data_IF_746644886395
#
_entry.id   IF_746644886395
#
_cell.length_a   1.000
_cell.length_b   1.000
_cell.length_c   1.000
_cell.angle_alpha   90.00
_cell.angle_beta   90.00
_cell.angle_gamma   90.00
#
_symmetry.space_group_name_H-M   'P 1'
#
loop_
_entity.id
_entity.type
_entity.pdbx_description
1 polymer ?
#
# COMPACT_ATOMS: atom_id res chain seq x y z
N UNK A 1 -28.67 18.93 -59.05
CA UNK A 1 -28.85 19.34 -57.82
C UNK A 1 -28.36 18.18 -56.91
N UNK A 2 -26.69 18.41 -56.78
CA UNK A 2 -26.47 16.80 -56.18
C UNK A 2 -26.71 17.14 -54.39
N UNK A 3 -27.12 16.19 -53.19
CA UNK A 3 -27.01 16.56 -51.92
C UNK A 3 -25.89 17.00 -51.16
N UNK A 4 -26.03 18.09 -50.28
CA UNK A 4 -24.79 18.27 -49.78
C UNK A 4 -23.84 16.87 -48.76
N UNK A 5 -22.99 17.13 -48.65
CA UNK A 5 -22.15 16.15 -47.98
C UNK A 5 -22.33 16.31 -46.22
N UNK A 6 -22.66 14.87 -45.74
CA UNK A 6 -23.27 14.71 -44.61
C UNK A 6 -21.92 15.23 -43.58
N UNK A 7 -21.99 15.87 -42.94
CA UNK A 7 -21.26 16.50 -41.36
C UNK A 7 -21.33 15.44 -40.51
N UNK A 8 -21.53 14.30 -40.51
CA UNK A 8 -21.55 13.00 -39.84
C UNK A 8 -20.13 12.44 -39.06
N UNK A 9 -19.07 12.69 -39.41
CA UNK A 9 -17.90 12.22 -39.11
C UNK A 9 -17.45 12.43 -38.20
N UNK A 10 -17.48 13.53 -37.75
CA UNK A 10 -16.11 14.54 -36.78
C UNK A 10 -16.18 14.30 -35.06
N UNK A 11 -18.11 14.29 -35.05
CA UNK A 11 -18.70 14.12 -33.69
C UNK A 11 -18.14 12.48 -33.32
N UNK A 12 -18.27 11.42 -34.33
CA UNK A 12 -18.67 10.25 -33.76
C UNK A 12 -17.28 9.69 -33.10
N UNK A 13 -16.01 10.06 -34.50
CA UNK A 13 -14.66 10.50 -34.06
C UNK A 13 -14.65 10.73 -32.90
N UNK A 14 -15.20 11.81 -32.38
CA UNK A 14 -14.77 12.61 -30.97
C UNK A 14 -14.98 11.63 -30.08
N UNK A 15 -16.23 11.36 -29.87
CA UNK A 15 -16.73 9.90 -28.84
C UNK A 15 -15.86 9.04 -29.06
N UNK A 16 -15.57 8.39 -30.32
CA UNK A 16 -14.85 6.83 -30.22
C UNK A 16 -13.64 6.96 -29.52
N UNK A 17 -12.88 8.39 -29.64
CA UNK A 17 -11.12 8.98 -29.01
C UNK A 17 -11.67 8.81 -27.64
N UNK A 18 -13.07 9.60 -27.04
CA UNK A 18 -12.98 9.62 -26.03
C UNK A 18 -13.58 8.55 -25.21
N UNK A 19 -13.94 7.21 -25.66
CA UNK A 19 -14.48 6.05 -25.30
C UNK A 19 -12.90 5.38 -25.11
N UNK A 20 -11.79 5.56 -26.31
CA UNK A 20 -11.00 4.58 -26.41
C UNK A 20 -9.57 5.05 -25.37
N UNK A 21 -10.14 6.67 -24.72
CA UNK A 21 -9.13 7.02 -23.75
C UNK A 21 -9.31 7.33 -22.53
N UNK A 22 -10.39 6.19 -22.05
CA UNK A 22 -10.95 5.37 -20.72
C UNK A 22 -10.45 4.60 -20.34
N UNK A 23 -9.35 3.29 -20.71
CA UNK A 23 -9.22 2.98 -20.33
C UNK A 23 -7.96 2.90 -20.09
N UNK A 24 -7.27 3.56 -19.23
CA UNK A 24 -5.79 3.23 -18.98
C UNK A 24 -5.49 1.62 -18.71
N UNK A 25 -4.32 1.62 -19.26
CA UNK A 25 -3.47 0.35 -19.16
C UNK A 25 -3.36 -0.02 -17.87
N UNK A 26 -3.81 -1.05 -17.30
CA UNK A 26 -3.52 -1.80 -15.91
C UNK A 26 -1.43 -1.34 -16.15
N UNK A 27 -1.38 -0.82 -14.75
CA UNK A 27 0.51 -0.71 -14.40
C UNK A 27 0.92 -1.71 -14.10
N UNK A 28 1.88 -1.97 -14.22
CA UNK A 28 2.76 -3.14 -13.41
C UNK A 28 2.97 -2.91 -11.96
N UNK A 29 2.49 -2.06 -11.61
CA UNK A 29 2.97 -1.69 -10.17
C UNK A 29 1.93 -0.54 -9.56
N UNK A 30 1.55 -0.66 -8.36
CA UNK A 30 0.31 -0.45 -7.42
C UNK A 30 0.63 0.11 -6.32
N UNK A 31 0.12 1.27 -5.65
CA UNK A 31 0.16 1.30 -4.17
C UNK A 31 -1.40 0.72 -3.48
N UNK A 32 -1.41 -0.02 -2.65
CA UNK A 32 -1.98 -0.94 -1.99
C UNK A 32 -2.45 -0.55 -0.66
N UNK A 33 -3.66 -0.88 -0.47
CA UNK A 33 -4.15 -0.92 0.40
C UNK A 33 -5.21 -1.80 1.64
N UNK A 34 -5.80 -1.97 2.26
CA UNK A 34 -6.51 -3.11 2.78
C UNK A 34 -7.72 -2.24 3.96
N UNK A 35 -9.16 -3.03 3.56
CA UNK A 35 -10.32 -2.58 4.75
C UNK A 35 -10.92 -3.75 4.86
N UNK A 36 -11.31 -3.63 6.46
CA UNK A 36 -11.82 -4.71 6.84
C UNK A 36 -13.37 -4.45 6.87
N UNK A 37 -13.88 -3.32 7.61
CA UNK A 37 -14.88 -2.76 7.28
C UNK A 37 -15.06 -0.84 6.92
N UNK A 38 -15.91 -0.27 7.11
CA UNK A 38 -16.64 0.99 6.38
C UNK A 38 -15.59 1.90 8.01
N UNK A 39 -15.51 1.11 9.07
CA UNK A 39 -14.82 2.32 9.57
C UNK A 39 -13.54 3.45 9.16
N UNK A 40 -13.02 3.00 8.63
CA UNK A 40 -11.60 3.35 7.90
C UNK A 40 -11.81 3.73 6.56
N UNK A 41 -12.78 4.03 5.97
CA UNK A 41 -12.98 4.15 4.83
C UNK A 41 -12.28 6.04 4.31
N UNK A 42 -12.83 7.04 5.40
CA UNK A 42 -12.91 7.99 5.15
C UNK A 42 -11.23 8.00 5.19
N UNK A 43 -10.22 7.64 5.84
CA UNK A 43 -8.17 7.02 5.86
C UNK A 43 -8.01 6.89 4.84
N UNK A 44 -8.58 5.73 4.04
CA UNK A 44 -8.22 5.33 2.54
C UNK A 44 -8.64 6.60 1.37
N UNK A 45 -9.92 7.35 1.74
CA UNK A 45 -10.35 8.20 0.70
C UNK A 45 -8.91 9.34 0.92
N UNK A 46 -9.01 9.81 2.01
CA UNK A 46 -7.81 10.93 2.36
C UNK A 46 -6.07 10.06 1.71
N UNK A 47 -5.97 9.16 1.64
CA UNK A 47 -4.72 8.17 1.67
C UNK A 47 -4.84 8.20 -0.06
N UNK A 48 -5.92 7.96 -0.51
CA UNK A 48 -5.84 8.45 -2.28
C UNK A 48 -6.18 9.32 -2.95
N UNK A 49 -6.18 10.33 -2.26
CA UNK A 49 -6.33 11.93 -2.32
C UNK A 49 -4.42 12.39 -2.14
N UNK A 50 -4.20 11.80 -1.37
CA UNK A 50 -2.60 12.74 -0.81
C UNK A 50 -1.68 11.88 -1.99
N UNK A 51 -2.08 10.53 -2.49
CA UNK A 51 -0.92 9.93 -3.63
C UNK A 51 -1.37 10.36 -5.02
N UNK A 52 -2.72 10.74 -5.10
CA UNK A 52 -3.32 11.38 -6.59
C UNK A 52 -2.51 12.75 -6.47
N UNK A 53 -2.02 13.33 -5.64
CA UNK A 53 -2.02 15.07 -5.13
C UNK A 53 -0.37 14.99 -5.63
N UNK A 54 0.29 13.96 -5.74
CA UNK A 54 1.32 13.82 -6.14
C UNK A 54 1.87 13.69 -7.52
N UNK A 55 0.57 13.75 -8.18
CA UNK A 55 0.50 12.97 -9.61
C UNK A 55 0.78 12.07 -10.11
N UNK A 56 1.05 10.65 -9.32
CA UNK A 56 1.35 9.46 -9.88
C UNK A 56 0.27 8.63 -11.09
N UNK A 57 0.77 7.58 -11.43
CA UNK A 57 0.20 7.23 -12.75
C UNK A 57 0.61 5.75 -12.65
N UNK A 58 0.61 5.17 -11.14
CA UNK A 58 0.47 4.26 -11.02
C UNK A 58 -1.15 3.43 -10.57
N UNK A 59 -1.04 2.15 -10.30
CA UNK A 59 -2.52 2.37 -10.11
C UNK A 59 -2.76 2.08 -8.49
N UNK A 60 -4.21 2.48 -7.96
CA UNK A 60 -4.02 2.99 -6.60
C UNK A 60 -5.62 1.71 -6.12
N UNK A 61 -4.78 0.45 -5.50
CA UNK A 61 -5.71 -0.80 -5.53
C UNK A 61 -6.44 -1.02 -3.59
N UNK A 62 -7.52 -0.94 -3.49
CA UNK A 62 -7.86 -1.05 -2.14
C UNK A 62 -8.64 -2.69 -2.14
N UNK A 63 -8.42 -3.32 -1.69
CA UNK A 63 -8.41 -4.84 -0.68
C UNK A 63 -9.51 -4.79 0.09
N UNK A 64 -10.61 -5.32 -0.02
CA UNK A 64 -11.85 -4.93 0.74
C UNK A 64 -12.68 -6.38 1.17
N UNK A 65 -12.92 -6.31 2.20
CA UNK A 65 -13.38 -7.56 2.92
C UNK A 65 -15.25 -7.49 2.60
N UNK A 66 -15.77 -8.75 2.95
CA UNK A 66 -17.34 -8.31 2.79
C UNK A 66 -18.03 -7.44 4.18
N UNK A 67 -16.65 -6.86 5.34
CA UNK A 67 -17.02 -6.26 6.11
C UNK A 67 -17.21 -4.46 5.48
N UNK A 68 -16.92 -4.24 4.22
CA UNK A 68 -17.03 -3.01 3.44
C UNK A 68 -18.69 -3.15 2.81
N UNK A 69 -19.43 -2.08 3.24
CA UNK A 69 -20.59 -2.24 2.29
C UNK A 69 -20.50 -1.75 0.71
N UNK A 70 -21.91 -1.47 0.06
CA UNK A 70 -21.64 -1.21 -1.49
C UNK A 70 -21.57 0.35 -1.29
N UNK A 71 -22.13 0.76 -0.43
CA UNK A 71 -22.27 2.04 -0.42
C UNK A 71 -20.78 2.56 -0.45
N UNK A 72 -19.96 2.29 0.53
CA UNK A 72 -18.42 2.76 0.73
C UNK A 72 -17.54 2.20 -0.60
N UNK A 73 -17.64 0.80 -1.28
CA UNK A 73 -16.98 0.68 -2.40
C UNK A 73 -17.19 1.62 -3.62
N UNK A 74 -18.33 1.88 -4.09
CA UNK A 74 -19.14 2.78 -4.71
C UNK A 74 -17.89 4.10 -4.22
N UNK A 75 -18.42 4.63 -3.47
CA UNK A 75 -17.48 5.62 -2.85
C UNK A 75 -15.94 5.46 -3.50
N UNK A 76 -14.99 4.41 -3.13
CA UNK A 76 -13.76 4.27 -3.16
C UNK A 76 -13.20 4.37 -4.35
N UNK A 77 -14.46 3.77 -5.59
CA UNK A 77 -14.27 3.69 -6.72
C UNK A 77 -14.24 4.70 -7.51
N UNK A 78 -15.29 5.80 -7.27
CA UNK A 78 -15.57 7.01 -7.94
C UNK A 78 -14.38 7.85 -7.14
N UNK A 79 -13.31 7.65 -5.89
CA UNK A 79 -12.09 8.41 -5.79
C UNK A 79 -11.02 7.85 -6.78
N UNK A 80 -11.49 6.82 -7.13
CA UNK A 80 -10.34 6.41 -8.49
C UNK A 80 -9.50 5.72 -8.02
N UNK A 81 -10.09 4.22 -6.49
CA UNK A 81 -9.16 3.07 -6.52
C UNK A 81 -9.79 2.13 -6.97
N UNK A 82 -8.78 0.90 -7.86
CA UNK A 82 -9.60 -0.07 -7.84
C UNK A 82 -9.85 -1.00 -6.87
N UNK A 83 -11.19 -1.57 -6.72
CA UNK A 83 -11.74 -2.01 -5.45
C UNK A 83 -11.61 -3.56 -6.15
N UNK A 84 -10.82 -3.86 -4.73
CA UNK A 84 -10.38 -5.81 -5.13
C UNK A 84 -11.17 -6.58 -3.94
N UNK A 85 -12.10 -6.95 -3.90
CA UNK A 85 -12.81 -7.86 -3.30
C UNK A 85 -11.83 -9.04 -2.55
N UNK A 86 -11.79 -9.55 -0.86
CA UNK A 86 -10.69 -10.44 -0.53
C UNK A 86 -11.18 -11.02 0.33
N UNK A 87 -10.94 -12.36 0.46
CA UNK A 87 -11.46 -13.42 1.54
C UNK A 87 -10.81 -12.89 2.44
N UNK A 88 -11.12 -13.45 3.87
CA UNK A 88 -10.09 -12.82 5.05
C UNK A 88 -9.38 -13.76 5.20
N UNK A 89 -8.42 -14.08 5.93
CA UNK A 89 -7.10 -14.74 6.36
C UNK A 89 -7.50 -14.73 7.95
N UNK A 90 -7.79 -16.49 8.69
CA UNK A 90 -7.73 -16.47 10.05
C UNK A 90 -6.55 -16.33 10.22
N UNK A 91 -6.26 -15.51 11.61
CA UNK A 91 -5.24 -15.37 12.22
C UNK A 91 -5.65 -16.36 13.34
N UNK A 92 -4.41 -17.00 13.40
CA UNK A 92 -4.18 -18.58 14.61
C UNK A 92 -3.98 -18.16 15.89
N UNK A 93 -3.53 -16.56 16.00
CA UNK A 93 -3.28 -15.93 17.43
C UNK A 93 -4.58 -16.07 18.25
N UNK A 94 -5.24 -16.89 18.89
CA UNK A 94 -6.34 -16.88 19.44
C UNK A 94 -6.54 -16.23 20.59
N UNK A 95 -5.31 -15.14 21.36
CA UNK A 95 -5.08 -14.51 22.43
C UNK A 95 -5.48 -13.13 22.00
N UNK A 96 -6.03 -12.64 21.12
CA UNK A 96 -6.66 -11.27 21.28
C UNK A 96 -7.35 -10.55 20.57
N UNK A 97 -7.99 -9.61 20.99
CA UNK A 97 -9.27 -8.87 20.73
C UNK A 97 -10.17 -9.23 19.40
N UNK A 98 -11.30 -10.07 19.18
CA UNK A 98 -11.90 -9.48 18.38
C UNK A 98 -11.51 -9.36 16.79
N UNK A 99 -11.19 -7.31 16.86
CA UNK A 99 -10.80 -7.03 15.80
C UNK A 99 -9.50 -7.06 15.16
N UNK A 100 -8.50 -7.71 16.19
CA UNK A 100 -7.65 -8.49 15.08
C UNK A 100 -7.21 -9.55 14.08
N UNK A 101 -8.39 -9.95 13.67
CA UNK A 101 -9.31 -11.33 13.43
C UNK A 101 -8.79 -11.33 12.14
N UNK A 102 -8.91 -10.70 11.48
CA UNK A 102 -8.54 -10.17 9.91
C UNK A 102 -7.07 -9.83 9.47
N UNK A 103 -6.04 -9.58 10.54
CA UNK A 103 -5.48 -8.79 10.52
C UNK A 103 -3.84 -9.55 9.40
N UNK A 104 -4.02 -10.85 9.75
CA UNK A 104 -2.98 -11.37 8.47
C UNK A 104 -3.65 -11.50 6.76
N UNK A 105 -4.94 -10.77 7.00
CA UNK A 105 -5.08 -10.64 5.43
C UNK A 105 -4.04 -9.95 4.80
N UNK A 106 -3.49 -8.88 5.33
CA UNK A 106 -2.52 -8.20 4.68
C UNK A 106 -1.39 -9.14 4.42
N UNK A 107 -1.18 -10.49 4.63
CA UNK A 107 0.07 -11.04 3.73
C UNK A 107 -0.75 -11.37 2.44
N UNK A 108 -2.36 -11.03 2.00
CA UNK A 108 -2.34 -11.23 0.17
C UNK A 108 -1.76 -10.57 -0.78
N UNK A 109 -1.23 -9.57 -0.31
CA UNK A 109 -0.56 -8.50 -0.70
C UNK A 109 0.77 -9.18 -1.96
N UNK A 110 1.03 -9.89 -0.88
CA UNK A 110 2.52 -11.08 -1.68
C UNK A 110 1.72 -12.06 -2.75
N UNK A 111 0.77 -12.42 -2.84
CA UNK A 111 -0.01 -12.91 -3.46
C UNK A 111 -0.77 -11.98 -5.10
N UNK A 112 -0.01 -10.83 -5.12
CA UNK A 112 -0.96 -10.07 -6.35
C UNK A 112 0.00 -10.03 -7.20
N UNK A 113 0.27 -11.43 -7.96
CA UNK A 113 1.32 -11.29 -9.16
C UNK A 113 0.71 -10.74 -10.28
N UNK A 114 -0.48 -10.39 -10.16
CA UNK A 114 -0.76 -8.97 -11.40
C UNK A 114 0.08 -8.00 -11.28
N UNK A 115 0.88 -7.74 -10.38
CA UNK A 115 1.39 -6.61 -10.38
C UNK A 115 3.23 -7.11 -10.31
N UNK A 116 4.31 -6.48 -10.77
CA UNK A 116 5.65 -6.72 -10.22
C UNK A 116 5.96 -6.65 -9.36
N UNK A 117 5.13 -5.06 -8.51
CA UNK A 117 5.74 -4.13 -7.28
C UNK A 117 4.38 -3.68 -7.12
N UNK A 118 4.22 -3.92 -5.30
CA UNK A 118 2.98 -3.47 -5.07
C UNK A 118 3.70 -2.58 -3.75
N UNK A 119 3.36 -1.30 -3.09
CA UNK A 119 3.92 -0.25 -2.49
C UNK A 119 2.59 -0.19 -1.34
N UNK A 120 2.32 -1.29 -0.61
CA UNK A 120 1.79 -1.22 0.62
C UNK A 120 1.66 0.29 1.53
N UNK A 121 0.17 0.50 1.60
CA UNK A 121 0.20 1.72 2.60
C UNK A 121 -0.81 1.32 3.77
N UNK A 122 -0.78 1.36 5.13
CA UNK A 122 -1.70 1.32 6.11
C UNK A 122 -3.08 2.28 6.09
N UNK A 123 -4.48 1.91 6.31
CA UNK A 123 -5.45 2.70 6.03
C UNK A 123 -4.93 4.34 6.89
N UNK A 124 -4.00 4.13 7.81
CA UNK A 124 -3.85 5.51 8.54
C UNK A 124 -2.63 6.37 8.01
N UNK A 125 -1.89 5.86 6.89
CA UNK A 125 -0.88 6.76 6.37
C UNK A 125 -1.68 8.01 5.48
N UNK A 126 -0.72 8.87 5.01
CA UNK A 126 -0.97 10.16 4.09
C UNK A 126 0.24 10.26 3.63
N UNK A 127 -0.03 10.43 2.33
CA UNK A 127 1.25 10.91 1.55
C UNK A 127 1.38 12.52 1.32
N UNK A 128 2.48 12.70 1.70
CA UNK A 128 2.96 14.32 2.08
C UNK A 128 3.91 14.43 0.68
N UNK A 129 4.48 13.98 -0.02
CA UNK A 129 5.31 14.15 -1.65
C UNK A 129 5.17 12.80 -1.79
N UNK A 130 5.81 13.00 -3.54
CA UNK A 130 5.88 11.81 -4.27
C UNK A 130 7.40 10.85 -3.72
N UNK A 131 6.64 9.74 -3.26
CA UNK A 131 7.41 8.57 -3.08
C UNK A 131 7.64 7.21 -4.15
N UNK A 132 7.45 7.69 -5.84
CA UNK A 132 7.69 6.72 -6.88
C UNK A 132 9.19 6.36 -6.67
N UNK A 133 10.01 6.75 -5.99
CA UNK A 133 11.07 5.77 -6.10
C UNK A 133 11.53 4.29 -5.30
N UNK A 134 10.37 4.47 -4.20
CA UNK A 134 10.11 3.37 -3.31
C UNK A 134 9.93 2.07 -4.26
N UNK A 135 9.55 2.24 -5.54
CA UNK A 135 9.22 1.05 -6.33
C UNK A 135 10.56 0.29 -7.52
N UNK A 136 11.81 1.07 -6.84
CA UNK A 136 13.00 0.55 -7.25
C UNK A 136 14.09 -0.07 -6.21
N UNK A 137 13.08 0.13 -4.75
CA UNK A 137 14.07 -0.97 -3.42
C UNK A 137 13.20 -2.49 -3.68
N UNK A 138 14.15 -3.00 -3.26
CA UNK A 138 14.05 -4.72 -3.35
C UNK A 138 12.59 -5.51 -3.57
N UNK A 139 12.85 -6.87 -3.48
CA UNK A 139 12.19 -7.77 -2.97
C UNK A 139 10.75 -7.79 -1.89
N UNK A 140 11.73 -7.24 -0.72
CA UNK A 140 10.95 -6.82 0.20
C UNK A 140 11.11 -5.73 1.35
N UNK A 141 10.33 -4.24 1.02
CA UNK A 141 11.47 -3.21 1.84
C UNK A 141 10.10 -2.82 3.12
N UNK A 142 10.79 -2.40 4.18
CA UNK A 142 9.47 -1.83 5.19
C UNK A 142 10.86 -0.80 6.25
N UNK A 143 10.21 0.01 7.08
CA UNK A 143 11.25 0.46 7.76
C UNK A 143 11.00 -0.34 9.32
N UNK A 144 12.35 0.22 9.89
CA UNK A 144 12.38 -0.20 10.96
C UNK A 144 11.75 1.14 11.98
N UNK A 145 10.82 0.62 13.38
CA UNK A 145 10.40 1.43 14.26
C UNK A 145 11.60 1.19 15.66
N UNK A 146 11.87 2.18 15.92
CA UNK A 146 12.78 1.87 17.54
C UNK A 146 13.52 0.77 16.99
N UNK A 147 15.00 1.17 15.96
CA UNK A 147 16.26 0.25 16.13
C UNK A 147 16.56 -0.98 15.38
N UNK A 148 15.11 -2.47 16.06
CA UNK A 148 15.28 -3.62 16.47
C UNK A 148 13.94 -4.02 15.34
N UNK A 149 13.23 -3.40 15.44
CA UNK A 149 11.75 -3.75 14.75
C UNK A 149 11.26 -3.33 13.55
N UNK A 150 10.31 -3.87 12.47
CA UNK A 150 10.29 -3.88 10.90
C UNK A 150 8.51 -3.10 11.59
N UNK A 151 8.03 -1.78 10.80
CA UNK A 151 6.70 -1.44 11.14
C UNK A 151 6.08 -2.26 9.50
N UNK A 152 4.88 -2.27 9.55
CA UNK A 152 4.28 -3.59 8.61
C UNK A 152 3.47 -2.31 8.04
N UNK A 153 3.26 -0.86 8.48
CA UNK A 153 2.32 0.34 7.80
C UNK A 153 2.73 0.37 6.73
N UNK A 154 4.07 0.58 6.09
CA UNK A 154 4.77 0.80 4.93
C UNK A 154 5.73 0.08 4.42
N UNK A 155 5.65 -1.22 3.10
CA UNK A 155 6.03 -1.94 2.88
C UNK A 155 6.38 -1.84 1.12
N UNK A 156 6.93 -2.30 0.64
CA UNK A 156 7.23 -2.35 -0.78
C UNK A 156 7.78 -3.90 -0.93
N UNK A 157 6.81 -4.39 -1.78
CA UNK A 157 7.02 -6.13 -2.30
C UNK A 157 6.56 -6.47 -3.64
N UNK A 158 7.83 -7.34 -4.01
CA UNK A 158 7.77 -8.29 -5.29
C UNK A 158 6.55 -9.73 -4.70
N UNK A 159 5.36 -9.37 -5.28
CA UNK A 159 4.20 -10.40 -5.07
C UNK A 159 5.40 -12.20 -5.63
N UNK A 160 5.13 -13.15 -5.12
CA UNK A 160 5.46 -14.26 -5.23
C UNK A 160 4.28 -15.71 -4.81
N UNK A 161 3.50 -16.16 -5.84
CA UNK A 161 2.96 -17.01 -5.06
C UNK A 161 3.62 -17.83 -4.22
N UNK A 162 4.82 -18.34 -4.80
CA UNK A 162 6.06 -19.31 -3.94
C UNK A 162 6.00 -18.52 -2.31
N UNK A 163 6.90 -17.41 -2.16
CA UNK A 163 6.46 -16.76 -0.86
C UNK A 163 5.70 -16.90 -0.18
N UNK A 164 4.64 -16.30 -0.80
CA UNK A 164 3.13 -16.49 -0.29
C UNK A 164 2.62 -17.65 0.57
N UNK A 165 2.73 -19.00 -0.67
CA UNK A 165 2.66 -20.24 0.10
C UNK A 165 3.68 -20.57 1.12
N UNK A 166 5.14 -20.89 1.01
CA UNK A 166 5.51 -20.11 2.31
C UNK A 166 5.17 -19.83 3.78
N UNK A 167 5.09 -18.48 3.22
CA UNK A 167 4.16 -17.93 4.68
C UNK A 167 2.75 -18.46 5.10
N UNK A 168 1.83 -18.85 4.29
CA UNK A 168 0.96 -19.63 4.81
C UNK A 168 1.38 -20.81 5.06
N UNK A 169 2.21 -21.63 5.21
CA UNK A 169 2.75 -22.44 6.06
C UNK A 169 3.30 -22.42 6.84
N UNK A 170 3.78 -21.05 7.25
CA UNK A 170 4.59 -20.86 8.56
C UNK A 170 3.61 -19.67 9.69
N UNK A 171 2.27 -19.65 8.99
CA UNK A 171 1.94 -18.84 10.29
C UNK A 171 1.22 -19.32 11.46
N UNK A 172 1.18 -20.95 11.36
CA UNK A 172 1.05 -21.47 12.48
C UNK A 172 2.16 -21.83 13.27
N UNK A 173 3.58 -21.55 12.78
CA UNK A 173 4.75 -22.09 13.59
C UNK A 173 5.50 -20.94 13.79
N UNK A 174 5.85 -20.25 13.27
CA UNK A 174 6.40 -18.61 13.35
C UNK A 174 5.60 -18.17 14.81
N UNK A 175 6.34 -17.24 15.64
CA UNK A 175 5.88 -16.77 16.69
C UNK A 175 5.12 -15.35 16.30
N UNK A 176 4.47 -14.81 16.59
CA UNK A 176 4.04 -13.24 16.23
C UNK A 176 3.85 -12.31 17.77
N UNK A 177 5.06 -11.29 17.99
CA UNK A 177 4.92 -11.02 19.32
C UNK A 177 3.50 -9.95 19.27
N UNK A 178 3.06 -9.07 18.21
CA UNK A 178 1.95 -8.32 18.38
C UNK A 178 1.14 -9.73 18.44
N UNK A 179 0.98 -11.01 18.21
CA UNK A 179 -0.52 -11.35 17.66
C UNK A 179 -0.90 -11.08 16.22
N UNK A 180 -0.56 -10.18 15.72
CA UNK A 180 -0.60 -9.48 13.98
C UNK A 180 0.03 -9.82 13.26
N UNK A 181 0.07 -9.27 11.90
CA UNK A 181 1.35 -9.28 10.99
C UNK A 181 2.13 -8.72 11.05
N UNK A 182 2.57 -7.86 11.85
CA UNK A 182 4.06 -7.14 12.09
C UNK A 182 4.74 -7.94 12.85
N UNK A 183 4.11 -8.39 13.96
CA UNK A 183 4.98 -9.82 14.92
C UNK A 183 5.26 -11.21 13.84
N UNK A 184 4.37 -11.32 12.83
CA UNK A 184 4.69 -12.39 12.05
C UNK A 184 5.66 -11.79 10.84
N UNK A 185 5.31 -10.94 10.28
CA UNK A 185 6.31 -10.53 9.56
C UNK A 185 7.90 -10.05 9.77
N UNK A 186 8.40 -10.06 11.38
CA UNK A 186 9.29 -9.80 11.82
C UNK A 186 10.13 -11.26 12.29
N UNK A 187 9.14 -11.98 12.44
CA UNK A 187 9.93 -13.38 12.41
C UNK A 187 9.67 -14.43 11.35
N UNK A 188 9.08 -13.94 10.62
CA UNK A 188 9.69 -14.49 8.71
C UNK A 188 11.00 -14.09 8.13
N UNK A 189 11.05 -12.30 8.62
CA UNK A 189 11.78 -12.18 7.91
C UNK A 189 13.13 -11.55 8.94
N UNK A 190 13.37 -13.05 10.16
CA UNK A 190 14.14 -12.78 11.05
C UNK A 190 15.85 -11.62 10.83
N UNK A 191 16.30 -11.75 9.66
CA UNK A 191 17.36 -10.53 9.50
C UNK A 191 17.47 -9.35 8.82
N UNK A 192 15.80 -9.07 8.89
CA UNK A 192 15.58 -7.72 8.32
C UNK A 192 16.04 -6.45 8.97
N UNK A 193 16.18 -6.50 10.31
CA UNK A 193 17.43 -5.37 10.81
C UNK A 193 18.33 -5.29 10.39
N UNK A 194 19.32 -6.17 9.76
CA UNK A 194 20.25 -6.16 9.15
C UNK A 194 20.52 -5.88 7.83
N UNK A 195 19.24 -5.47 7.08
CA UNK A 195 19.08 -5.27 5.50
C UNK A 195 19.74 -4.06 5.39
N UNK A 196 19.92 -3.53 4.03
CA UNK A 196 20.88 -2.57 3.53
C UNK A 196 19.56 -1.48 3.69
N UNK A 197 19.96 -0.32 4.10
CA UNK A 197 19.50 0.82 3.92
C UNK A 197 19.23 1.16 1.98
N UNK A 198 17.79 1.33 1.78
CA UNK A 198 17.55 1.78 0.42
C UNK A 198 18.01 3.11 0.09
N UNK A 199 18.47 3.62 -1.06
CA UNK A 199 19.72 4.77 -1.41
C UNK A 199 18.97 4.96 -3.29
N UNK A 200 17.97 5.59 -3.18
CA UNK A 200 17.64 5.55 -4.61
C UNK A 200 18.44 5.93 -5.95
N UNK A 201 19.36 6.49 -5.43
CA UNK A 201 20.45 7.44 -6.46
C UNK A 201 21.48 5.69 -6.19
N UNK A 202 21.68 5.14 -5.65
CA UNK A 202 22.70 3.84 -5.44
C UNK A 202 21.94 2.43 -5.52
N UNK A 203 21.70 1.77 -6.90
CA UNK A 203 20.97 0.81 -7.12
C UNK A 203 21.65 -0.19 -6.57
N UNK A 204 21.29 -1.62 -5.68
CA UNK A 204 22.26 -2.70 -5.75
C UNK A 204 21.70 -3.54 -6.86
N UNK A 205 22.92 -4.28 -7.42
CA UNK A 205 22.76 -5.23 -8.25
C UNK A 205 23.84 -6.60 -7.85
N UNK A 206 22.92 -8.26 -7.71
CA UNK A 206 21.33 -8.31 -7.68
C UNK A 206 20.35 -7.27 -7.49
N UNK A 207 19.52 -7.51 -7.29
CA UNK A 207 18.38 -7.02 -6.36
C UNK A 207 18.38 -7.48 -5.31
N UNK A 208 18.91 -6.78 -3.97
CA UNK A 208 18.41 -7.35 -2.51
C UNK A 208 17.01 -7.88 -2.56
N UNK A 209 17.04 -9.01 -1.46
CA UNK A 209 15.44 -9.86 -1.08
C UNK A 209 15.20 -8.92 -0.44
N UNK A 210 15.76 -8.02 0.89
CA UNK A 210 15.28 -7.26 1.94
C UNK A 210 16.13 -5.78 1.70
N UNK A 211 15.49 -4.84 1.70
CA UNK A 211 16.01 -3.40 1.96
C UNK A 211 14.88 -2.58 3.05
N UNK A 212 15.89 -1.92 3.96
CA UNK A 212 15.35 -0.69 5.08
C UNK A 212 14.78 0.48 3.79
N UNK A 213 13.67 0.89 4.45
CA UNK A 213 13.35 2.12 4.29
C UNK A 213 13.37 3.36 5.09
N UNK A 214 14.38 4.11 4.47
CA UNK A 214 14.59 5.51 5.36
C UNK A 214 13.29 5.83 6.54
N UNK A 215 13.29 6.61 7.49
CA UNK A 215 12.15 7.02 8.25
C UNK A 215 11.88 7.92 7.43
N UNK A 216 12.08 8.94 6.13
CA UNK A 216 11.67 9.35 5.74
C UNK A 216 10.06 9.01 4.86
N UNK A 217 10.01 7.78 4.83
CA UNK A 217 9.07 7.06 4.15
C UNK A 217 7.75 6.62 4.79
N UNK A 218 8.14 6.35 6.26
CA UNK A 218 7.35 6.01 7.78
C UNK A 218 7.94 6.82 9.00
N UNK A 219 7.18 7.92 8.84
CA UNK A 219 7.40 9.24 9.72
C UNK A 219 6.21 9.11 10.91
N UNK A 220 6.20 9.36 11.72
CA UNK A 220 5.29 9.74 12.86
C UNK A 220 5.04 11.45 12.69
N UNK A 221 4.08 11.55 13.53
CA UNK A 221 3.62 13.14 13.70
C UNK A 221 5.03 14.11 14.04
N UNK A 222 5.29 13.59 15.06
CA UNK A 222 6.76 13.93 16.26
C UNK A 222 7.96 14.20 14.72
N UNK A 223 8.28 12.82 13.99
CA UNK A 223 8.87 13.16 13.28
C UNK A 223 8.77 13.47 12.23
N UNK A 224 7.82 13.97 11.57
CA UNK A 224 7.29 14.58 10.25
C UNK A 224 7.79 16.41 10.71
N UNK A 225 7.09 16.60 12.07
CA UNK A 225 7.30 18.46 12.27
C UNK A 225 8.83 18.14 12.72
N UNK A 226 9.62 17.46 13.13
CA UNK A 226 10.99 17.14 13.05
C UNK A 226 11.93 18.01 11.96
N UNK A 227 11.27 17.15 10.38
CA UNK A 227 11.94 16.96 9.26
C UNK A 227 11.93 18.17 8.79
N UNK A 228 10.21 18.77 9.12
CA UNK A 228 10.19 20.15 7.94
C UNK A 228 10.47 21.14 9.14
N UNK A 229 11.24 21.10 9.95
CA UNK A 229 11.57 22.33 10.72
C UNK A 229 10.45 23.05 11.57
N UNK A 230 9.26 22.49 11.69
CA UNK A 230 8.19 23.25 12.67
C UNK A 230 9.05 23.24 13.85
N UNK A 231 8.80 24.43 14.40
CA UNK A 231 9.50 24.26 15.78
C UNK A 231 8.28 24.15 16.95
N UNK A 232 8.27 23.40 17.53
CA UNK A 232 7.95 23.34 18.54
C UNK A 232 8.65 23.39 19.81
N UNK A 233 7.94 24.65 20.92
CA UNK A 233 8.48 24.48 21.96
C UNK A 233 7.71 23.87 22.98
N UNK A 234 8.14 22.84 23.02
CA UNK A 234 7.18 21.97 24.34
C UNK A 234 7.49 22.72 25.51
N UNK A 235 7.16 24.09 26.05
CA UNK A 235 7.14 24.00 26.86
C UNK A 235 6.45 22.85 28.26
N UNK A 236 7.24 22.17 28.32
CA UNK A 236 7.24 21.54 29.86
C UNK A 236 6.83 22.59 30.76
N UNK A 237 5.92 22.80 31.36
CA UNK A 237 5.41 24.04 32.31
C UNK A 237 5.66 22.97 33.82
N UNK A 238 6.64 23.59 34.48
CA UNK A 238 7.04 22.78 35.65
C UNK A 238 5.84 23.00 37.08
N UNK A 239 5.16 22.08 37.48
CA UNK A 239 5.21 21.30 38.21
C UNK A 239 4.12 19.96 38.58
#
# INVERSE_FOLDING_TARGET
>A
MGPPPSRLPLLAALVAAALLAGAAAATEEAYVTLLYGDEFVLGVRVLGKSIRDTGTRRDMVVLVSDGVSEYSRQLLEADGWIVKRITLLANPNQVRPTRFWGVYTKLKIFNMTSYKKVVYLDADTVVVRSIEDVFKCGKFCGNLKHSERMNSGVMVVEPSETVFKDMISQVDRLPSYTGGDQGFLNSYYADFANSRVYEPDSPLTPEPETQRLSTLYNADVGLYMLANKVIFFMCTDND
#
